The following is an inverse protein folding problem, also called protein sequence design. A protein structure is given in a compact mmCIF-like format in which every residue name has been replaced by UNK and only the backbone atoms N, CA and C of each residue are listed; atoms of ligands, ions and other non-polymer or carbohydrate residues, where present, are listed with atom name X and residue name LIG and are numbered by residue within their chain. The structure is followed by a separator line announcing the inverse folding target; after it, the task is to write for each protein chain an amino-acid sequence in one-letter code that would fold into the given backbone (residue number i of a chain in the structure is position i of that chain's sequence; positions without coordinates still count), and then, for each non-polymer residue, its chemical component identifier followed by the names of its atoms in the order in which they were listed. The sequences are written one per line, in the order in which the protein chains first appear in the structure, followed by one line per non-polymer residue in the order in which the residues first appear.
data_IF_169440443563
#
_entry.id   IF_169440443563
#
_cell.length_a   1.000
_cell.length_b   1.000
_cell.length_c   1.000
_cell.angle_alpha   90.00
_cell.angle_beta   90.00
_cell.angle_gamma   90.00
#
_symmetry.space_group_name_H-M   'P 1'
#
loop_
_entity.id
_entity.type
_entity.pdbx_description
1 polymer ?
#
# COMPACT_ATOMS: atom_id res chain seq x y z
N UNK A 1 17.17 -11.62 12.51
CA UNK A 1 16.71 -9.97 11.83
C UNK A 1 18.17 -9.89 12.94
N UNK A 2 18.69 -8.29 11.92
CA UNK A 2 19.80 -7.91 13.15
C UNK A 2 19.42 -7.42 14.30
N UNK A 3 20.50 -7.25 15.45
CA UNK A 3 19.90 -6.51 16.83
C UNK A 3 19.71 -5.17 16.23
N UNK A 4 18.49 -4.18 17.03
CA UNK A 4 18.19 -3.06 17.19
C UNK A 4 19.76 -2.18 17.53
N UNK A 5 19.57 -0.91 16.48
CA UNK A 5 20.49 -0.27 16.81
C UNK A 5 19.97 1.31 17.05
N UNK A 6 21.01 2.63 16.99
CA UNK A 6 20.72 3.77 17.09
C UNK A 6 19.91 4.13 15.63
N UNK A 7 20.68 4.02 14.44
CA UNK A 7 19.89 4.10 12.93
C UNK A 7 18.13 3.52 12.85
N UNK A 8 18.20 2.16 13.43
CA UNK A 8 17.12 1.95 12.84
C UNK A 8 15.83 2.02 14.58
N UNK A 9 16.62 3.03 15.38
CA UNK A 9 15.24 3.94 16.10
C UNK A 9 15.42 5.01 15.39
N UNK A 10 16.42 5.74 14.98
CA UNK A 10 16.00 7.00 14.32
C UNK A 10 15.46 6.57 12.92
N UNK A 11 15.05 5.74 11.95
CA UNK A 11 14.22 5.35 10.78
C UNK A 11 12.98 5.26 11.38
N UNK A 12 12.48 4.51 12.54
CA UNK A 12 11.33 4.35 13.49
C UNK A 12 11.12 5.22 13.55
N UNK A 13 11.78 6.39 14.57
CA UNK A 13 11.11 7.24 15.09
C UNK A 13 10.74 8.27 13.84
N UNK A 14 11.52 8.52 12.46
CA UNK A 14 10.89 9.00 11.82
C UNK A 14 9.28 8.60 10.85
N UNK A 15 9.18 7.25 10.62
CA UNK A 15 8.01 6.57 10.19
C UNK A 15 6.98 6.90 11.29
N UNK A 16 7.18 6.81 12.52
CA UNK A 16 5.99 7.08 13.23
C UNK A 16 6.00 8.46 13.20
N UNK A 17 6.61 9.33 13.48
CA UNK A 17 6.28 10.61 13.29
C UNK A 17 5.65 11.74 11.91
N UNK A 18 6.19 10.92 10.93
CA UNK A 18 5.45 11.02 9.48
C UNK A 18 3.72 10.57 9.71
N UNK A 19 3.82 8.99 10.60
CA UNK A 19 2.34 8.26 10.45
C UNK A 19 1.86 9.19 11.32
N UNK A 20 2.06 10.07 12.24
CA UNK A 20 1.04 10.37 13.27
C UNK A 20 0.55 11.50 13.06
N UNK A 21 1.67 12.57 11.82
CA UNK A 21 1.27 13.81 11.46
C UNK A 21 -0.09 13.41 10.15
N UNK A 22 0.61 12.54 9.40
CA UNK A 22 -0.59 12.01 8.52
C UNK A 22 -1.84 11.54 8.98
N UNK A 23 -1.62 11.08 10.25
CA UNK A 23 -3.19 10.16 10.78
C UNK A 23 -3.86 11.53 11.74
N UNK A 24 -2.95 12.85 12.41
CA UNK A 24 -3.54 14.02 12.56
C UNK A 24 -4.38 14.97 11.66
N UNK A 25 -4.15 14.39 10.22
CA UNK A 25 -4.93 14.99 8.95
C UNK A 25 -5.24 13.98 8.45
N UNK A 26 -5.66 12.87 9.15
CA UNK A 26 -6.74 11.96 8.42
C UNK A 26 -8.12 12.53 7.84
N UNK A 27 -8.55 13.72 8.09
CA UNK A 27 -9.33 14.45 7.83
C UNK A 27 -9.70 14.46 5.88
N UNK A 28 -8.29 14.51 5.73
CA UNK A 28 -7.93 14.72 4.37
C UNK A 28 -8.06 13.73 3.44
N UNK A 29 -8.39 12.61 4.12
CA UNK A 29 -8.79 11.44 3.34
C UNK A 29 -10.24 11.24 3.15
N UNK A 30 -10.68 10.11 2.25
CA UNK A 30 -9.68 9.71 0.72
C UNK A 30 -9.49 10.75 -0.46
N UNK A 31 -8.41 11.04 -0.59
CA UNK A 31 -8.06 11.99 -1.49
C UNK A 31 -8.54 11.57 -2.91
N UNK A 32 -9.58 12.36 -3.62
CA UNK A 32 -10.32 12.15 -4.66
C UNK A 32 -9.23 12.62 -5.62
N UNK A 33 -8.43 11.11 -6.62
CA UNK A 33 -8.60 10.38 -8.17
C UNK A 33 -8.75 9.24 -8.20
N UNK A 34 -8.24 8.32 -7.29
CA UNK A 34 -8.34 6.80 -7.76
C UNK A 34 -8.86 5.95 -6.45
N UNK A 35 -8.91 6.03 -5.26
CA UNK A 35 -9.84 5.86 -4.62
C UNK A 35 -11.10 5.22 -4.66
N UNK A 36 -11.56 6.24 -5.69
CA UNK A 36 -13.17 6.05 -5.59
C UNK A 36 -13.35 4.79 -6.86
N UNK A 37 -12.51 4.91 -7.23
CA UNK A 37 -12.55 3.69 -8.23
C UNK A 37 -12.45 2.15 -8.12
N UNK A 38 -11.62 2.23 -6.56
CA UNK A 38 -11.29 1.34 -6.05
C UNK A 38 -12.25 1.13 -5.17
N UNK A 39 -13.45 1.84 -4.81
CA UNK A 39 -14.84 1.55 -3.69
C UNK A 39 -15.31 1.45 -4.24
N UNK A 40 -15.39 1.55 -5.91
CA UNK A 40 -16.48 1.48 -7.05
C UNK A 40 -16.26 -0.43 -7.30
N UNK A 41 -15.27 -0.13 -7.53
CA UNK A 41 -14.97 -2.08 -7.89
C UNK A 41 -15.56 -3.18 -6.66
N UNK A 42 -14.70 -2.43 -5.94
CA UNK A 42 -15.16 -3.44 -4.32
C UNK A 42 -16.48 -3.60 -4.09
N UNK A 43 -17.38 -2.07 -4.38
CA UNK A 43 -18.60 -2.72 -4.28
C UNK A 43 -19.35 -3.43 -5.17
N UNK A 44 -18.80 -3.66 -6.32
CA UNK A 44 -19.20 -4.36 -7.64
C UNK A 44 -18.74 -5.63 -7.11
N UNK A 45 -17.89 -6.17 -6.60
CA UNK A 45 -17.29 -7.53 -6.39
C UNK A 45 -17.87 -8.03 -4.83
N UNK A 46 -18.71 -6.90 -3.78
CA UNK A 46 -19.51 -7.29 -2.89
C UNK A 46 -20.97 -7.24 -3.93
N UNK A 47 -21.40 -6.92 -4.88
CA UNK A 47 -22.82 -7.29 -5.45
C UNK A 47 -22.65 -8.81 -6.09
N UNK A 48 -21.63 -8.77 -6.83
CA UNK A 48 -21.58 -10.02 -7.52
C UNK A 48 -21.46 -11.58 -6.54
N UNK A 49 -20.85 -10.73 -5.27
CA UNK A 49 -20.38 -12.46 -4.56
C UNK A 49 -19.05 -12.56 -4.43
N UNK A 50 -18.58 -11.95 -5.02
CA UNK A 50 -17.13 -12.82 -5.81
C UNK A 50 -16.15 -11.67 -6.19
N UNK A 51 -15.14 -12.20 -6.72
CA UNK A 51 -13.90 -11.83 -7.73
C UNK A 51 -15.07 -11.71 -9.44
N UNK A 52 -14.69 -10.64 -10.11
CA UNK A 52 -15.45 -10.07 -11.27
C UNK A 52 -14.19 -9.91 -12.42
N UNK A 53 -14.31 -10.23 -13.17
CA UNK A 53 -12.84 -10.13 -13.91
C UNK A 53 -13.79 -9.35 -15.39
N UNK A 54 -14.66 -9.24 -15.65
CA UNK A 54 -15.30 -8.49 -16.47
C UNK A 54 -16.25 -7.97 -15.80
N UNK A 55 -16.48 -6.30 -15.88
CA UNK A 55 -17.11 -5.63 -15.03
C UNK A 55 -18.37 -4.98 -15.49
N UNK A 56 -19.76 -4.93 -14.75
CA UNK A 56 -20.74 -4.48 -15.24
C UNK A 56 -21.04 -3.51 -14.58
N UNK A 57 -20.68 -2.62 -14.21
CA UNK A 57 -20.68 -1.50 -13.39
C UNK A 57 -19.88 -0.60 -14.19
N UNK A 58 -18.81 -0.29 -14.72
CA UNK A 58 -18.14 1.11 -15.63
C UNK A 58 -19.05 0.19 -17.92
N UNK A 59 -19.02 1.38 -18.19
CA UNK A 59 -19.09 0.76 -19.65
C UNK A 59 -20.49 -0.31 -19.89
N UNK A 60 -21.28 -0.31 -19.20
CA UNK A 60 -22.53 -0.72 -18.91
C UNK A 60 -23.71 -0.40 -20.15
N UNK A 61 -23.97 -1.24 -20.89
CA UNK A 61 -24.36 -2.49 -20.82
C UNK A 61 -23.62 -3.45 -21.04
N UNK A 62 -22.12 -2.69 -21.86
CA UNK A 62 -21.25 -3.87 -22.91
C UNK A 62 -20.42 -4.58 -21.33
N UNK A 63 -19.90 -3.34 -20.39
CA UNK A 63 -18.98 -4.00 -19.85
C UNK A 63 -17.36 -3.60 -20.11
N UNK A 64 -16.76 -4.31 -19.23
CA UNK A 64 -14.95 -4.12 -19.52
C UNK A 64 -14.42 -5.40 -18.90
N UNK A 65 -13.35 -5.60 -19.37
CA UNK A 65 -12.37 -6.44 -18.71
C UNK A 65 -11.45 -5.63 -17.51
N UNK A 66 -11.46 -6.39 -16.61
CA UNK A 66 -11.12 -5.78 -14.76
C UNK A 66 -9.34 -5.29 -15.52
N UNK A 67 -9.29 -4.12 -14.64
CA UNK A 67 -8.24 -3.51 -14.93
C UNK A 67 -6.79 -4.22 -14.55
N UNK A 68 -7.00 -4.23 -13.11
CA UNK A 68 -6.33 -4.47 -11.67
C UNK A 68 -6.18 -5.95 -11.27
N UNK A 69 -4.71 -6.59 -10.92
CA UNK A 69 -4.48 -7.76 -9.75
C UNK A 69 -6.05 -7.31 -9.01
N UNK A 70 -6.71 -8.30 -8.45
CA UNK A 70 -7.88 -8.20 -7.51
C UNK A 70 -7.45 -8.08 -5.97
N UNK A 71 -6.19 -7.97 -5.35
CA UNK A 71 -5.59 -7.68 -4.59
C UNK A 71 -6.10 -6.49 -3.40
N UNK A 72 -5.76 -5.88 -3.84
CA UNK A 72 -6.56 -4.72 -3.29
C UNK A 72 -7.99 -4.54 -2.81
N UNK A 73 -8.50 -4.96 -4.07
CA UNK A 73 -9.76 -5.21 -3.62
C UNK A 73 -10.46 -6.28 -3.18
N UNK A 74 -9.63 -6.97 -2.86
CA UNK A 74 -10.07 -8.22 -1.80
C UNK A 74 -9.76 -7.43 -0.47
N UNK A 75 -8.65 -6.94 -0.24
CA UNK A 75 -8.59 -6.38 1.01
C UNK A 75 -9.53 -5.43 1.48
N UNK A 76 -9.54 -4.49 0.79
CA UNK A 76 -11.01 -3.82 0.83
C UNK A 76 -11.89 -4.40 1.02
N UNK A 77 -12.96 -5.34 -0.01
CA UNK A 77 -13.91 -6.13 0.52
C UNK A 77 -14.12 -6.83 2.12
N UNK A 78 -12.79 -6.91 2.34
CA UNK A 78 -12.79 -7.89 3.88
C UNK A 78 -13.25 -6.61 4.40
N UNK A 79 -12.34 -5.46 4.80
CA UNK A 79 -12.44 -4.48 5.57
C UNK A 79 -14.40 -3.77 5.62
N UNK A 80 -14.55 -3.84 4.30
CA UNK A 80 -15.66 -3.07 4.25
C UNK A 80 -16.70 -3.92 4.87
N UNK A 81 -16.48 -5.29 4.89
CA UNK A 81 -17.91 -6.29 5.78
C UNK A 81 -18.24 -5.39 6.99
N UNK A 82 -17.20 -4.59 7.85
CA UNK A 82 -16.94 -4.10 9.00
C UNK A 82 -16.90 -2.73 9.14
N UNK A 83 -16.76 -1.71 8.23
CA UNK A 83 -16.84 -0.84 7.94
C UNK A 83 -17.15 0.09 6.87
N UNK A 84 -17.61 1.61 6.78
CA UNK A 84 -17.97 2.10 5.90
C UNK A 84 -17.31 2.28 4.68
N UNK A 85 -17.96 2.57 3.26
CA UNK A 85 -17.00 2.01 2.50
C UNK A 85 -15.63 3.51 2.42
N UNK A 86 -16.74 4.66 2.77
CA UNK A 86 -15.70 5.89 2.86
C UNK A 86 -14.46 5.79 3.74
N UNK A 87 -14.70 5.17 4.77
CA UNK A 87 -13.74 4.62 6.22
C UNK A 87 -12.72 3.68 5.34
N UNK A 88 -12.89 2.44 4.79
CA UNK A 88 -12.23 2.05 3.82
C UNK A 88 -11.11 2.96 2.80
N UNK A 89 -11.76 3.42 2.19
CA UNK A 89 -11.20 4.50 1.63
C UNK A 89 -10.30 5.39 2.09
N UNK A 90 -10.41 5.55 3.35
CA UNK A 90 -9.72 6.60 4.25
C UNK A 90 -8.00 5.64 4.62
N UNK A 91 -8.32 4.62 4.79
CA UNK A 91 -7.56 4.08 5.75
C UNK A 91 -6.45 3.44 4.48
N UNK A 92 -6.79 3.20 3.45
CA UNK A 92 -6.14 2.50 2.18
C UNK A 92 -5.32 3.71 1.82
N UNK A 93 -5.75 5.21 1.20
CA UNK A 93 -4.72 6.41 0.91
C UNK A 93 -3.95 6.62 2.31
N UNK A 94 -4.35 6.38 3.51
CA UNK A 94 -3.64 6.95 4.33
C UNK A 94 -2.39 5.73 4.62
N UNK A 95 -2.86 4.52 4.91
CA UNK A 95 -1.91 3.32 5.20
C UNK A 95 -0.70 2.84 4.09
N UNK A 96 -0.83 3.68 3.23
CA UNK A 96 0.13 3.81 1.77
C UNK A 96 1.65 4.19 2.35
N UNK A 97 1.26 5.09 2.38
CA UNK A 97 2.61 5.94 3.11
C UNK A 97 3.60 5.24 3.75
N UNK A 98 3.16 5.06 5.09
CA UNK A 98 3.58 4.32 6.08
C UNK A 98 4.45 2.70 5.69
N UNK A 99 3.56 1.83 5.01
CA UNK A 99 3.59 0.66 4.45
C UNK A 99 4.78 0.90 3.58
N UNK A 100 4.72 2.25 2.41
CA UNK A 100 6.21 1.49 2.17
C UNK A 100 7.18 1.84 2.46
N UNK A 101 7.47 2.98 3.81
CA UNK A 101 8.28 3.82 4.45
C UNK A 101 8.89 2.19 5.41
N UNK A 102 8.24 1.41 5.67
CA UNK A 102 8.17 0.38 6.32
C UNK A 102 9.08 -1.13 5.38
N UNK A 103 8.38 -0.94 4.36
CA UNK A 103 8.98 -2.03 3.36
C UNK A 103 10.14 -2.16 2.89
N UNK A 104 10.39 -0.39 2.08
CA UNK A 104 11.77 -0.02 2.19
C UNK A 104 12.84 -0.04 3.39
N UNK A 105 12.43 0.17 4.38
CA UNK A 105 13.09 0.26 5.20
C UNK A 105 13.43 -1.33 5.60
N UNK A 106 13.00 -2.16 6.08
CA UNK A 106 13.13 -3.79 5.78
C UNK A 106 14.08 -3.90 4.70
N UNK A 107 13.60 -3.89 3.55
CA UNK A 107 14.63 -4.48 2.29
C UNK A 107 15.87 -4.02 2.99
N UNK A 108 16.39 -2.31 3.09
CA UNK A 108 17.66 -1.88 2.60
C UNK A 108 18.18 -2.14 3.85
N UNK A 109 17.82 -2.46 5.19
CA UNK A 109 18.48 -2.92 6.26
C UNK A 109 19.23 -4.32 5.85
N UNK A 110 17.96 -4.92 5.64
CA UNK A 110 18.79 -6.38 5.90
C UNK A 110 19.46 -6.87 4.34
N UNK A 111 19.04 -5.93 3.45
CA UNK A 111 20.52 -6.37 2.31
C UNK A 111 21.65 -5.70 2.09
N UNK A 112 21.11 -4.29 2.48
CA UNK A 112 22.84 -3.22 2.89
C UNK A 112 22.84 -2.97 4.04
N UNK A 113 22.93 -2.09 4.77
CA UNK A 113 23.40 -1.85 6.40
C UNK A 113 22.32 -0.55 6.37
N UNK A 114 22.58 -0.22 8.45
CA UNK A 114 21.06 -0.45 9.15
C UNK A 114 21.57 1.56 8.87
N UNK A 115 22.84 2.27 8.66
CA UNK A 115 22.99 3.65 8.10
C UNK A 115 22.32 3.86 6.72
N UNK A 116 22.16 3.27 5.61
CA UNK A 116 21.52 3.12 4.15
C UNK A 116 19.75 3.08 4.46
N UNK A 117 19.67 2.56 5.46
CA UNK A 117 18.54 2.51 5.62
C UNK A 117 17.61 3.63 6.25
N UNK A 118 18.38 3.95 6.87
CA UNK A 118 18.18 5.29 7.72
C UNK A 118 17.94 6.26 6.46
N UNK A 119 19.31 6.85 5.87
CA UNK A 119 18.92 7.74 5.22
C UNK A 119 17.63 7.55 3.64
N UNK A 120 17.75 6.21 3.33
CA UNK A 120 17.12 6.23 2.63
C UNK A 120 15.31 6.04 3.29
N UNK A 121 14.77 5.91 4.59
CA UNK A 121 13.56 6.63 4.65
C UNK A 121 13.45 7.81 4.84
N UNK A 122 14.47 8.66 5.39
CA UNK A 122 14.86 10.31 5.30
C UNK A 122 14.32 10.51 3.97
N UNK A 123 15.01 10.45 3.10
CA UNK A 123 15.22 10.58 1.81
C UNK A 123 13.80 10.40 1.53
N UNK A 124 12.95 9.58 1.34
CA UNK A 124 11.95 9.18 0.96
C UNK A 124 10.40 9.91 1.76
N UNK A 125 11.11 10.02 2.98
CA UNK A 125 9.63 10.89 4.26
C UNK A 125 9.53 12.46 3.52
N UNK A 126 10.46 12.89 2.73
CA UNK A 126 10.78 14.68 2.61
C UNK A 126 10.25 15.26 1.73
N UNK A 127 9.88 14.59 0.44
CA UNK A 127 9.02 14.72 -0.72
C UNK A 127 7.98 14.93 -0.34
N UNK A 128 7.43 15.69 -0.05
CA UNK A 128 5.67 16.23 -0.39
C UNK A 128 5.29 15.52 -1.33
N UNK A 129 5.39 15.79 -3.16
CA UNK A 129 5.05 14.93 -3.91
C UNK A 129 5.30 13.52 -3.69
N UNK A 130 6.32 13.04 -3.09
CA UNK A 130 6.20 11.32 -3.07
C UNK A 130 5.14 11.04 -1.85
N UNK A 131 5.14 11.56 -1.13
CA UNK A 131 4.03 11.09 0.30
C UNK A 131 2.33 11.37 0.03
N UNK A 132 2.21 12.89 -0.92
CA UNK A 132 0.89 13.03 -1.89
C UNK A 132 0.89 11.81 -2.41
N UNK A 133 1.78 11.59 -3.88
CA UNK A 133 1.34 10.32 -4.36
C UNK A 133 0.76 9.02 -3.94
N UNK A 134 1.55 8.66 -2.56
CA UNK A 134 0.76 7.32 -1.75
C UNK A 134 -0.43 7.36 -1.67
N UNK A 135 -1.21 8.69 -1.36
CA UNK A 135 -2.33 8.64 -1.42
C UNK A 135 -3.46 8.81 -2.39
N UNK A 136 -2.76 8.97 -3.41
CA UNK A 136 -3.57 9.83 -4.58
C UNK A 136 -3.51 8.04 -5.70
N UNK A 137 -2.39 7.24 -5.89
CA UNK A 137 -2.69 6.29 -6.82
C UNK A 137 -2.75 5.37 -6.23
N UNK A 138 -3.59 4.48 -4.70
CA UNK A 138 -3.46 3.40 -4.47
C UNK A 138 -2.94 1.96 -4.89
N UNK A 139 -3.59 2.09 -5.93
CA UNK A 139 -2.65 0.32 -7.15
C UNK A 139 -1.56 0.47 -7.30
N UNK A 140 -0.84 2.30 -7.44
CA UNK A 140 0.79 1.92 -7.92
C UNK A 140 1.57 1.89 -6.26
N UNK A 141 0.71 2.70 -5.35
CA UNK A 141 1.27 2.11 -4.07
C UNK A 141 1.38 1.25 -3.38
N UNK A 142 0.58 0.28 -3.54
CA UNK A 142 0.63 -0.63 -3.33
C UNK A 142 1.70 -1.76 -3.88
N UNK A 143 1.69 -1.67 -4.78
CA UNK A 143 2.98 -2.27 -5.85
C UNK A 143 4.41 -1.81 -5.22
N UNK A 144 4.38 -0.17 -4.72
CA UNK A 144 5.73 0.22 -4.28
C UNK A 144 6.16 -0.49 -2.75
N UNK A 145 4.82 -0.79 -1.92
CA UNK A 145 4.72 -1.02 -1.00
C UNK A 145 5.28 -2.70 -0.88
N UNK A 146 4.72 -3.79 -1.86
CA UNK A 146 5.37 -5.32 -2.09
C UNK A 146 7.08 -5.28 -3.17
N UNK A 147 7.39 -4.14 -3.61
CA UNK A 147 8.51 -4.31 -4.65
C UNK A 147 9.49 -4.71 -3.29
N UNK A 148 9.74 -3.39 -2.23
CA UNK A 148 10.79 -3.97 -1.86
C UNK A 148 10.45 -5.65 -1.11
N UNK A 149 9.71 -5.66 -0.55
CA UNK A 149 9.13 -7.21 -0.09
C UNK A 149 9.68 -8.77 -0.72
N UNK A 150 9.00 -8.30 -2.10
CA UNK A 150 9.36 -9.15 -3.61
C UNK A 150 11.25 -9.48 -3.76
N UNK A 151 11.74 -8.22 -3.37
CA UNK A 151 13.39 -8.05 -3.72
C UNK A 151 14.12 -8.87 -2.17
N UNK A 152 13.38 -8.20 -0.92
CA UNK A 152 14.03 -9.28 -0.05
C UNK A 152 13.62 -10.84 0.39
N UNK A 153 12.73 -11.12 -0.46
CA UNK A 153 12.11 -12.21 -0.20
C UNK A 153 13.04 -13.11 -1.47
N UNK A 154 13.51 -12.79 -2.44
CA UNK A 154 14.28 -13.05 -3.60
C UNK A 154 15.75 -13.26 -3.18
N UNK A 155 16.39 -11.77 -2.14
CA UNK A 155 17.88 -11.74 -1.37
C UNK A 155 18.08 -13.14 -0.87
N UNK A 156 16.37 -13.43 0.10
CA UNK A 156 16.55 -14.38 1.29
C UNK A 156 16.62 -15.88 0.69
N UNK A 157 16.56 -16.03 -0.92
CA UNK A 157 15.80 -17.03 -1.36
C UNK A 157 14.40 -17.82 -0.95
N UNK A 158 13.74 -16.92 -0.90
CA UNK A 158 12.23 -17.26 -0.42
C UNK A 158 11.21 -18.00 -1.57
N UNK A 159 11.79 -18.43 -2.45
CA UNK A 159 11.01 -18.52 -4.13
C UNK A 159 9.54 -18.62 -3.39
N UNK A 160 8.76 -19.46 -3.04
CA UNK A 160 7.58 -19.26 -2.69
C UNK A 160 6.83 -17.95 -2.08
N UNK A 161 7.53 -17.32 -1.47
CA UNK A 161 7.20 -16.12 -0.94
C UNK A 161 6.86 -14.37 -2.13
N UNK A 162 8.15 -15.02 -2.85
CA UNK A 162 8.53 -13.91 -4.31
C UNK A 162 7.38 -14.24 -5.05
N UNK A 163 6.83 -15.23 -5.42
CA UNK A 163 5.72 -15.75 -6.34
C UNK A 163 4.66 -15.31 -5.75
N UNK A 164 3.99 -15.70 -4.48
CA UNK A 164 3.04 -15.25 -3.89
C UNK A 164 2.95 -13.31 -3.79
N UNK A 165 4.11 -13.01 -3.75
CA UNK A 165 3.79 -11.17 -3.50
C UNK A 165 4.27 -11.12 -5.08
N UNK A 166 4.66 -11.69 -5.62
CA UNK A 166 4.10 -10.82 -7.47
C UNK A 166 3.35 -11.07 -7.97
N UNK A 167 2.40 -11.95 -7.62
CA UNK A 167 0.68 -12.39 -7.95
C UNK A 167 -0.35 -12.02 -7.44
N UNK A 168 -0.32 -11.13 -6.27
CA UNK A 168 -0.41 -10.10 -5.27
C UNK A 168 -0.58 -8.62 -6.21
#
# INVERSE_FOLDING_TARGET
MKRLNRYDGLAMGIILVSTLLSLWRLNIFPVFVDIFYHMSVTKGFSIAGGIVLHDFWEFAPLGRVHLYPPFLHVIMGFMYRFLPMITVGKIISFIMFPLVQLSVFLYVREVFDRKTSFYTVLLITVPFNFYRSQALTNATSLVLVLTPLVFLAVEKRKLLSSVILMSM
#
